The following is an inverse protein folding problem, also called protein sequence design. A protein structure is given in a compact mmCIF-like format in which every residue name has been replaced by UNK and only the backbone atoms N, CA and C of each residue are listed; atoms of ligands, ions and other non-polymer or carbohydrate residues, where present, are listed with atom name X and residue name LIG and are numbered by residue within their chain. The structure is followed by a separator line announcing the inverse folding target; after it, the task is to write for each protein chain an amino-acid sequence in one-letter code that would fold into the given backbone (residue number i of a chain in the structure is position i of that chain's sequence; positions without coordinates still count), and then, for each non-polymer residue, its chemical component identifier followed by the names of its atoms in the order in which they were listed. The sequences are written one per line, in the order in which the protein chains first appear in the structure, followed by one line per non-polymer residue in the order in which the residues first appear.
data_IF_310148000501
#
_entry.id   IF_310148000501
#
_cell.length_a   1.000
_cell.length_b   1.000
_cell.length_c   1.000
_cell.angle_alpha   90.00
_cell.angle_beta   90.00
_cell.angle_gamma   90.00
#
_symmetry.space_group_name_H-M   'P 1'
#
loop_
_entity.id
_entity.type
_entity.pdbx_description
1 polymer ?
#
# COMPACT_ATOMS: atom_id res chain seq x y z
N UNK A 1 -22.51 -17.10 13.02
CA UNK A 1 -22.28 -16.25 11.64
C UNK A 1 -21.09 -16.04 11.73
N UNK A 2 -20.65 -16.21 10.08
CA UNK A 2 -19.12 -16.47 10.18
C UNK A 2 -18.58 -14.81 9.57
N UNK A 3 -17.56 -14.34 9.50
CA UNK A 3 -17.46 -12.94 9.15
C UNK A 3 -16.34 -13.78 8.43
N UNK A 4 -16.84 -13.56 6.61
CA UNK A 4 -15.85 -13.84 5.51
C UNK A 4 -15.09 -12.79 5.47
N UNK A 5 -13.70 -13.82 5.53
CA UNK A 5 -12.12 -12.77 5.32
C UNK A 5 -12.26 -12.63 3.75
N UNK A 6 -12.20 -11.24 3.42
CA UNK A 6 -11.95 -11.12 1.93
C UNK A 6 -10.70 -10.41 2.18
N UNK A 7 -10.39 -11.60 1.31
CA UNK A 7 -8.24 -10.92 1.13
C UNK A 7 -8.71 -10.23 -0.31
N UNK A 8 -8.18 -8.94 -0.56
CA UNK A 8 -8.18 -8.48 -1.43
C UNK A 8 -7.12 -8.91 -2.86
N UNK A 9 -7.25 -9.57 -3.58
CA UNK A 9 -6.48 -9.38 -4.47
C UNK A 9 -5.33 -8.49 -4.80
N UNK A 10 -3.96 -8.92 -4.19
CA UNK A 10 -2.67 -7.68 -4.98
C UNK A 10 -3.44 -7.24 -6.30
N UNK A 11 -3.46 -5.89 -6.07
CA UNK A 11 -3.39 -5.20 -7.75
C UNK A 11 -2.10 -5.03 -8.32
N UNK A 12 -0.92 -5.09 -7.32
CA UNK A 12 0.19 -5.20 -8.25
C UNK A 12 0.92 -6.59 -7.65
N UNK A 13 2.27 -6.81 -8.55
CA UNK A 13 3.30 -7.54 -7.81
C UNK A 13 4.61 -6.91 -7.68
N UNK A 14 5.47 -7.88 -6.48
CA UNK A 14 6.39 -7.15 -5.71
C UNK A 14 7.16 -6.52 -7.06
N UNK A 15 7.54 -5.22 -7.13
CA UNK A 15 8.67 -4.60 -7.71
C UNK A 15 7.70 -3.50 -8.71
N UNK A 16 6.49 -4.53 -9.18
CA UNK A 16 5.90 -3.35 -10.07
C UNK A 16 5.03 -2.20 -9.27
N UNK A 17 5.08 -1.94 -7.82
CA UNK A 17 4.50 -0.79 -7.74
C UNK A 17 5.70 0.63 -7.65
N UNK A 18 5.62 0.86 -8.47
CA UNK A 18 6.27 2.50 -8.68
C UNK A 18 5.13 3.72 -8.98
N UNK A 19 6.31 4.99 -9.40
CA UNK A 19 5.38 5.89 -9.61
C UNK A 19 4.54 6.26 -10.77
N UNK A 20 4.78 5.81 -11.65
CA UNK A 20 4.28 5.60 -12.96
C UNK A 20 3.27 4.57 -13.12
N UNK A 21 2.98 3.56 -11.93
CA UNK A 21 1.40 2.73 -12.24
C UNK A 21 0.74 3.63 -11.04
N UNK A 22 1.22 4.30 -10.20
CA UNK A 22 0.37 4.83 -9.18
C UNK A 22 -0.43 6.31 -10.03
N UNK A 23 0.14 6.62 -10.71
CA UNK A 23 -0.11 7.98 -11.68
C UNK A 23 -1.14 7.66 -12.74
N UNK A 24 -1.00 6.07 -13.07
CA UNK A 24 -1.64 5.46 -13.91
C UNK A 24 -2.81 5.02 -13.67
N UNK A 25 -2.57 4.25 -12.42
CA UNK A 25 -3.52 3.88 -11.42
C UNK A 25 -5.16 5.13 -11.06
N UNK A 26 -4.42 6.47 -10.59
CA UNK A 26 -5.22 7.80 -10.28
C UNK A 26 -6.08 8.03 -11.59
N UNK A 27 -5.39 7.75 -12.70
CA UNK A 27 -5.65 8.22 -13.91
C UNK A 27 -6.98 7.48 -14.43
N UNK A 28 -6.59 5.93 -14.73
CA UNK A 28 -7.52 5.10 -14.72
C UNK A 28 -8.88 5.20 -14.05
N UNK A 29 -8.81 5.48 -12.51
CA UNK A 29 -9.90 5.59 -11.39
C UNK A 29 -10.84 6.65 -11.85
N UNK A 30 -10.31 7.69 -12.36
CA UNK A 30 -11.04 8.98 -12.98
C UNK A 30 -10.92 10.17 -11.59
N UNK A 31 -9.59 9.81 -11.21
CA UNK A 31 -9.38 10.92 -9.95
C UNK A 31 -8.84 12.39 -9.96
N UNK A 32 -9.45 13.32 -9.27
CA UNK A 32 -9.02 14.80 -8.73
C UNK A 32 -7.38 14.90 -9.34
N UNK A 33 -6.69 15.71 -9.47
CA UNK A 33 -5.32 16.26 -9.12
C UNK A 33 -4.82 15.85 -7.88
N UNK A 34 -5.71 16.64 -6.56
CA UNK A 34 -4.99 16.39 -5.25
C UNK A 34 -5.13 14.79 -5.07
N UNK A 35 -5.65 14.17 -5.35
CA UNK A 35 -5.88 12.54 -4.71
C UNK A 35 -4.57 11.85 -5.58
N UNK A 36 -4.19 12.16 -6.99
CA UNK A 36 -3.17 11.35 -7.55
C UNK A 36 -2.18 11.86 -6.61
N UNK A 37 -1.71 13.02 -6.05
CA UNK A 37 -0.92 13.85 -5.06
C UNK A 37 -0.77 13.47 -3.59
N UNK A 38 -2.01 13.05 -3.22
CA UNK A 38 -2.11 12.49 -2.11
C UNK A 38 -1.45 10.88 -2.22
N UNK A 39 -1.75 10.81 -3.38
CA UNK A 39 -1.24 9.03 -3.58
C UNK A 39 -0.04 8.72 -3.62
N UNK A 40 0.88 9.39 -4.13
CA UNK A 40 2.13 9.54 -4.57
C UNK A 40 3.07 10.02 -3.39
N UNK A 41 2.42 11.06 -2.21
CA UNK A 41 2.78 10.98 -1.22
C UNK A 41 2.49 9.55 -0.28
N UNK A 42 1.77 9.18 0.08
CA UNK A 42 2.04 8.17 0.53
C UNK A 42 2.14 6.56 0.03
N UNK A 43 2.29 6.68 -1.31
CA UNK A 43 3.92 5.96 -1.97
C UNK A 43 5.08 6.20 -1.21
N UNK A 44 5.72 7.23 -1.81
CA UNK A 44 6.92 8.24 -0.89
C UNK A 44 7.22 7.63 0.66
N UNK A 45 5.77 7.51 1.09
CA UNK A 45 6.23 7.70 2.54
C UNK A 45 6.17 5.88 2.92
N UNK A 46 5.18 5.22 2.27
CA UNK A 46 5.04 3.60 2.63
C UNK A 46 6.93 3.17 1.85
N UNK A 47 7.41 3.73 0.98
CA UNK A 47 9.33 3.21 0.36
C UNK A 47 9.64 3.98 1.47
N UNK A 48 10.08 4.58 1.73
CA UNK A 48 10.56 5.84 2.75
C UNK A 48 10.34 5.14 4.46
N UNK A 49 9.72 4.18 4.71
CA UNK A 49 9.35 3.87 5.70
C UNK A 49 9.92 2.15 5.77
N UNK A 50 10.91 2.03 6.67
CA UNK A 50 11.02 0.64 6.72
C UNK A 50 10.40 -0.35 6.99
N UNK A 51 10.18 -1.37 6.83
CA UNK A 51 9.65 -2.88 6.34
C UNK A 51 9.44 -3.19 8.48
N UNK A 52 7.60 -2.97 8.96
CA UNK A 52 7.74 -3.76 10.13
C UNK A 52 8.88 -5.19 10.59
N UNK A 53 9.33 -5.14 11.82
CA UNK A 53 10.08 -5.57 12.45
C UNK A 53 9.75 -6.89 13.37
N UNK A 54 9.84 -8.11 13.38
CA UNK A 54 9.45 -8.85 15.26
C UNK A 54 10.22 -8.26 16.07
N UNK A 55 11.00 -7.69 16.23
CA UNK A 55 12.17 -7.14 16.82
C UNK A 55 11.77 -6.12 17.85
N UNK A 56 10.53 -4.98 16.96
CA UNK A 56 9.97 -3.80 17.45
C UNK A 56 9.27 -3.86 18.26
N UNK A 57 9.16 -3.02 19.50
CA UNK A 57 8.08 -3.35 20.88
C UNK A 57 6.54 -3.02 19.92
N UNK A 58 6.92 -2.33 19.21
CA UNK A 58 5.55 -1.81 18.33
C UNK A 58 4.84 -3.04 17.28
N UNK A 59 5.63 -4.09 17.04
CA UNK A 59 4.95 -5.14 15.70
C UNK A 59 5.43 -6.51 16.51
N UNK A 60 5.70 -6.65 17.97
CA UNK A 60 6.76 -8.05 18.77
C UNK A 60 5.00 -8.86 18.68
N UNK A 61 3.47 -8.35 18.92
CA UNK A 61 2.58 -9.25 18.81
C UNK A 61 2.13 -9.55 17.74
N UNK A 62 2.66 -8.81 16.51
CA UNK A 62 2.03 -8.70 15.33
C UNK A 62 2.54 -9.78 14.73
N UNK A 63 1.96 -10.99 13.93
CA UNK A 63 1.91 -11.80 13.14
C UNK A 63 2.30 -10.69 11.62
N UNK A 64 3.55 -11.57 11.11
CA UNK A 64 4.06 -11.01 10.17
C UNK A 64 4.15 -11.82 8.98
N UNK A 65 3.76 -13.19 8.99
CA UNK A 65 4.42 -13.99 8.30
C UNK A 65 3.41 -13.98 6.63
#
# INVERSE_FOLDING_TARGET
MAIAILKPSPVVKAGELNREFVEAYGKALGEPEWMTERRLEAFRVFRDTPAPNRHDELWRRVDLS
#
